data_IF_639959748725
#
_entry.id   IF_639959748725
#
_cell.length_a   1.000
_cell.length_b   1.000
_cell.length_c   1.000
_cell.angle_alpha   90.00
_cell.angle_beta   90.00
_cell.angle_gamma   90.00
#
_symmetry.space_group_name_H-M   'P 1'
#
loop_
_entity.id
_entity.type
_entity.pdbx_description
1 polymer ?
#
# COMPACT_ATOMS: atom_id res chain seq x y z
N UNK A 1 30.09 -28.65 -0.18
CA UNK A 1 28.53 -28.56 -0.67
C UNK A 1 27.84 -28.73 0.90
N UNK A 2 28.04 -27.85 1.91
CA UNK A 2 27.48 -27.92 3.01
C UNK A 2 26.30 -28.05 3.61
N UNK A 3 25.16 -28.27 2.64
CA UNK A 3 23.57 -27.86 2.98
C UNK A 3 22.97 -27.70 4.49
N UNK A 4 22.85 -26.53 4.85
CA UNK A 4 22.54 -25.76 5.74
C UNK A 4 21.16 -26.22 6.22
N UNK A 5 21.24 -27.14 7.09
CA UNK A 5 19.43 -27.46 7.57
C UNK A 5 18.98 -26.43 8.41
N UNK A 6 17.92 -25.62 7.59
CA UNK A 6 17.55 -24.49 8.20
C UNK A 6 16.43 -25.26 8.94
N UNK A 7 16.36 -26.24 9.45
CA UNK A 7 15.18 -26.20 10.58
C UNK A 7 15.08 -26.66 12.10
N UNK A 8 16.72 -26.10 12.38
CA UNK A 8 17.32 -25.64 13.60
C UNK A 8 17.07 -24.84 14.57
N UNK A 9 16.86 -23.41 13.87
CA UNK A 9 15.93 -22.12 14.68
C UNK A 9 14.58 -22.65 15.21
N UNK A 10 14.52 -21.34 16.13
CA UNK A 10 13.19 -21.32 17.27
C UNK A 10 11.93 -20.81 15.55
N UNK A 11 10.94 -21.60 15.77
CA UNK A 11 9.96 -21.80 14.71
C UNK A 11 9.07 -20.53 14.38
N UNK A 12 9.38 -19.51 13.96
CA UNK A 12 8.79 -18.50 13.85
C UNK A 12 7.68 -18.42 13.89
N UNK A 13 6.37 -17.88 14.43
CA UNK A 13 4.84 -17.97 14.47
C UNK A 13 3.98 -16.79 14.45
N UNK A 14 2.95 -16.88 13.90
CA UNK A 14 2.66 -15.48 13.44
C UNK A 14 2.70 -14.30 13.14
N UNK A 15 2.68 -13.33 13.63
CA UNK A 15 3.06 -12.03 12.91
C UNK A 15 4.86 -12.11 12.50
N UNK A 16 5.59 -12.70 13.56
CA UNK A 16 6.56 -13.03 13.31
C UNK A 16 7.10 -13.42 11.93
N UNK A 17 6.41 -14.67 11.81
CA UNK A 17 6.51 -15.20 10.49
C UNK A 17 6.26 -13.97 8.84
N UNK A 18 5.33 -13.45 9.54
CA UNK A 18 4.64 -13.01 8.04
C UNK A 18 5.39 -11.27 7.91
N UNK A 19 6.27 -11.02 9.02
CA UNK A 19 7.24 -10.44 9.28
C UNK A 19 8.31 -10.73 7.97
N UNK A 20 8.67 -11.67 8.65
CA UNK A 20 10.19 -12.17 7.66
C UNK A 20 10.04 -12.35 6.38
N UNK A 21 8.47 -13.32 5.89
CA UNK A 21 8.23 -13.34 4.81
C UNK A 21 7.96 -12.01 3.96
N UNK A 22 7.16 -10.98 4.43
CA UNK A 22 7.30 -9.71 3.88
C UNK A 22 8.66 -8.84 3.53
N UNK A 23 9.54 -8.96 4.47
CA UNK A 23 10.84 -8.56 4.20
C UNK A 23 11.98 -9.53 3.21
N UNK A 24 11.40 -9.97 3.48
CA UNK A 24 11.97 -11.34 2.33
C UNK A 24 11.98 -11.19 0.83
N UNK A 25 10.20 -10.88 0.67
CA UNK A 25 9.32 -10.98 -0.48
C UNK A 25 10.08 -9.25 -0.86
N UNK A 26 10.19 -8.58 -0.27
CA UNK A 26 10.35 -6.61 -0.47
C UNK A 26 12.07 -6.93 -1.00
N UNK A 27 12.89 -7.24 -0.53
CA UNK A 27 14.00 -7.70 -1.03
C UNK A 27 14.23 -8.12 -2.13
N UNK A 28 13.58 -9.18 -2.53
CA UNK A 28 13.79 -9.99 -3.52
C UNK A 28 12.91 -9.15 -4.93
N UNK A 29 11.84 -8.32 -4.81
CA UNK A 29 11.19 -7.49 -5.19
C UNK A 29 12.60 -6.55 -6.27
N UNK A 30 12.64 -6.02 -4.82
CA UNK A 30 13.98 -4.51 -5.18
C UNK A 30 15.21 -5.72 -5.88
N UNK A 31 15.63 -6.29 -5.98
CA UNK A 31 16.58 -7.08 -6.19
C UNK A 31 17.00 -7.29 -7.71
N UNK A 32 15.44 -8.12 -7.76
CA UNK A 32 15.25 -9.15 -9.06
C UNK A 32 13.95 -8.55 -10.26
N UNK A 33 13.20 -7.76 -9.36
CA UNK A 33 11.82 -7.30 -10.22
C UNK A 33 10.57 -8.35 -9.65
N UNK A 34 9.73 -8.11 -10.00
CA UNK A 34 8.45 -8.72 -10.15
C UNK A 34 8.26 -9.63 -10.95
N UNK A 35 8.67 -9.80 -12.08
CA UNK A 35 8.53 -11.03 -13.15
C UNK A 35 9.54 -11.62 -12.36
N UNK A 36 10.38 -11.83 -11.53
CA UNK A 36 11.59 -12.70 -11.36
C UNK A 36 11.34 -13.01 -9.81
N UNK A 37 10.16 -12.65 -9.24
CA UNK A 37 9.79 -12.99 -7.78
C UNK A 37 9.46 -14.58 -7.98
N UNK A 38 9.77 -15.72 -7.25
CA UNK A 38 9.49 -16.80 -7.06
C UNK A 38 9.18 -17.00 -5.27
N UNK A 39 8.22 -18.07 -5.35
CA UNK A 39 8.05 -18.68 -3.94
C UNK A 39 8.92 -19.38 -3.41
N UNK A 40 9.51 -20.01 -4.08
CA UNK A 40 11.17 -20.65 -3.91
C UNK A 40 11.99 -19.91 -3.28
N UNK A 41 12.49 -18.38 -4.23
CA UNK A 41 13.48 -17.64 -3.81
C UNK A 41 13.14 -16.83 -2.48
N UNK A 42 11.72 -16.47 -2.24
CA UNK A 42 10.63 -16.20 -1.00
C UNK A 42 11.40 -16.67 0.54
N UNK A 43 10.71 -18.44 0.16
CA UNK A 43 11.01 -19.54 1.29
C UNK A 43 12.25 -19.46 2.00
N UNK A 44 13.37 -19.53 1.10
CA UNK A 44 15.07 -19.52 0.85
C UNK A 44 15.24 -18.50 2.04
N UNK A 45 14.91 -17.34 1.58
CA UNK A 45 15.09 -16.21 2.22
C UNK A 45 14.50 -15.85 3.18
N UNK A 46 13.43 -15.71 3.34
CA UNK A 46 12.68 -15.41 4.75
C UNK A 46 12.90 -17.07 5.84
N UNK A 47 13.66 -18.07 5.27
CA UNK A 47 14.05 -19.28 6.18
C UNK A 47 12.58 -20.12 6.77
N UNK A 48 11.74 -20.32 5.90
CA UNK A 48 10.61 -20.85 6.10
C UNK A 48 10.19 -22.15 5.30
N UNK A 49 9.35 -22.95 4.82
CA UNK A 49 9.40 -24.35 4.43
C UNK A 49 7.89 -23.32 3.44
N UNK A 50 8.23 -24.06 1.83
CA UNK A 50 7.50 -23.81 0.60
C UNK A 50 5.32 -24.02 0.95
N UNK A 51 5.55 -25.28 2.01
CA UNK A 51 4.33 -25.55 2.19
C UNK A 51 3.83 -24.59 3.32
N UNK A 52 4.26 -23.85 4.11
CA UNK A 52 4.12 -22.74 5.01
C UNK A 52 3.83 -21.54 4.63
N UNK A 53 4.32 -21.20 3.33
CA UNK A 53 3.95 -20.19 2.68
C UNK A 53 3.00 -20.25 2.02
N UNK A 54 3.16 -21.52 0.90
CA UNK A 54 1.45 -21.79 0.16
C UNK A 54 0.64 -21.60 0.74
N UNK A 55 0.47 -21.78 1.74
CA UNK A 55 -0.71 -22.18 3.05
C UNK A 55 -1.22 -20.57 2.87
N UNK A 56 -0.31 -19.99 3.19
CA UNK A 56 -0.80 -18.25 3.21
C UNK A 56 -0.84 -17.70 2.07
N UNK A 57 -0.47 -17.62 1.23
CA UNK A 57 -0.22 -16.97 -0.53
C UNK A 57 -0.17 -18.04 -1.31
N UNK A 58 -1.37 -18.50 -1.70
CA UNK A 58 -1.84 -19.46 -2.94
C UNK A 58 -0.76 -19.25 -4.39
N UNK A 59 -0.61 -17.58 -4.77
CA UNK A 59 0.29 -17.59 -5.36
C UNK A 59 1.19 -16.65 -5.22
N UNK A 60 2.81 -15.98 -5.81
CA UNK A 60 3.50 -14.84 -6.07
C UNK A 60 2.84 -13.69 -5.97
N UNK A 61 1.52 -13.52 -6.61
CA UNK A 61 0.89 -12.20 -7.21
C UNK A 61 0.15 -12.17 -5.32
N UNK A 62 -0.56 -12.58 -5.18
CA UNK A 62 -1.16 -12.65 -3.68
C UNK A 62 -0.04 -11.98 -2.61
N UNK A 63 1.35 -12.72 -2.78
CA UNK A 63 2.50 -12.70 -1.88
C UNK A 63 3.05 -11.11 -1.99
N UNK A 64 3.18 -10.81 -3.14
CA UNK A 64 3.90 -9.35 -3.45
C UNK A 64 2.79 -8.66 -3.21
N UNK A 65 1.37 -8.38 -3.82
CA UNK A 65 0.41 -7.44 -3.24
C UNK A 65 0.20 -7.24 -1.77
N UNK A 66 0.20 -8.12 -1.13
CA UNK A 66 -0.07 -7.89 0.89
C UNK A 66 1.28 -7.58 1.14
N UNK A 67 2.31 -8.26 0.58
CA UNK A 67 3.50 -7.49 0.91
C UNK A 67 3.72 -5.62 0.77
N UNK A 68 3.25 -5.66 -0.62
CA UNK A 68 3.40 -3.93 -0.85
C UNK A 68 2.52 -3.62 0.23
N UNK A 69 0.52 -4.10 0.10
CA UNK A 69 -0.35 -3.27 0.26
C UNK A 69 0.27 -3.03 2.69
N UNK A 70 1.05 -3.87 3.49
CA UNK A 70 1.30 -3.65 4.53
C UNK A 70 2.45 -2.72 4.93
N UNK A 71 3.05 -2.06 3.73
CA UNK A 71 3.83 -0.98 3.76
C UNK A 71 3.43 0.42 3.52
N UNK A 72 1.88 0.55 3.06
CA UNK A 72 0.73 1.59 2.61
C UNK A 72 0.19 2.00 4.11
N UNK A 73 0.04 3.53 4.23
CA UNK A 73 -0.84 3.61 5.97
C UNK A 73 -2.18 3.00 5.89
N UNK A 74 -2.55 2.99 6.99
CA UNK A 74 -3.68 2.06 7.59
C UNK A 74 -4.26 3.12 7.98
N UNK A 75 -5.94 3.16 8.07
CA UNK A 75 -6.60 4.10 9.24
C UNK A 75 -6.16 4.10 10.49
N UNK A 76 -5.23 3.88 10.87
CA UNK A 76 -4.57 3.58 12.34
C UNK A 76 -3.32 4.86 12.27
N UNK A 77 -2.99 4.50 11.27
CA UNK A 77 -1.47 5.36 11.24
C UNK A 77 -1.94 6.58 10.27
N UNK A 78 -2.83 7.26 10.18
CA UNK A 78 -3.23 8.22 9.60
C UNK A 78 -3.58 9.51 10.36
N UNK A 79 -3.49 10.22 10.87
CA UNK A 79 -3.44 11.71 11.30
C UNK A 79 -4.48 11.90 11.94
N UNK A 80 -5.08 12.45 13.46
CA UNK A 80 -6.21 12.26 13.66
C UNK A 80 -6.26 13.85 14.85
N UNK A 81 -5.58 15.24 13.84
CA UNK A 81 -5.20 16.11 14.71
C UNK A 81 -6.77 16.90 15.27
N UNK A 82 -7.93 16.45 14.48
CA UNK A 82 -8.67 17.10 15.01
C UNK A 82 -9.38 18.49 14.13
N UNK A 83 -8.30 18.15 13.36
CA UNK A 83 -8.88 19.53 12.00
C UNK A 83 -8.94 18.33 10.63
N UNK A 84 -9.96 18.94 10.11
CA UNK A 84 -9.83 18.20 8.72
C UNK A 84 -8.55 18.56 7.62
N UNK A 85 -8.52 19.98 7.24
CA UNK A 85 -7.29 20.47 6.73
C UNK A 85 -6.12 19.58 6.64
N UNK A 86 -5.66 19.99 8.15
CA UNK A 86 -4.17 19.21 8.77
C UNK A 86 -4.23 17.50 8.35
N UNK A 87 -5.34 16.98 8.96
CA UNK A 87 -5.22 15.66 8.49
C UNK A 87 -5.47 15.00 7.17
N UNK A 88 -6.11 16.13 6.10
CA UNK A 88 -5.42 15.62 4.26
C UNK A 88 -4.48 15.43 4.30
N UNK A 89 -4.01 16.67 4.49
CA UNK A 89 -2.55 16.99 3.98
C UNK A 89 -1.71 16.39 4.52
N UNK A 90 -1.57 15.98 6.02
CA UNK A 90 -0.61 15.07 6.59
C UNK A 90 -0.63 13.66 6.05
N UNK A 91 -2.37 13.12 5.74
CA UNK A 91 -2.37 11.96 5.14
C UNK A 91 -1.72 11.42 3.88
N UNK A 92 -1.96 12.55 2.91
CA UNK A 92 -1.32 12.53 1.50
C UNK A 92 0.42 12.78 1.38
N UNK A 93 0.87 13.61 2.43
CA UNK A 93 2.17 13.60 2.65
C UNK A 93 2.76 12.17 3.13
N UNK A 94 1.95 11.61 3.99
CA UNK A 94 2.74 10.21 4.42
C UNK A 94 2.61 9.07 3.34
N UNK A 95 1.21 9.06 2.46
CA UNK A 95 1.06 8.62 1.29
C UNK A 95 2.51 8.48 0.06
N UNK A 96 2.70 10.24 -0.27
CA UNK A 96 3.64 10.79 -0.82
C UNK A 96 4.95 9.81 -0.63
N UNK A 97 5.23 9.75 0.58
CA UNK A 97 6.63 9.41 1.11
C UNK A 97 6.53 7.89 0.78
N UNK A 98 5.47 7.48 1.46
CA UNK A 98 5.57 5.85 0.41
C UNK A 98 6.31 5.54 -0.65
N UNK A 99 5.42 6.07 -1.53
CA UNK A 99 5.99 6.24 -2.83
C UNK A 99 7.41 6.98 -3.24
N UNK A 100 8.25 7.53 -2.60
CA UNK A 100 9.37 8.04 -2.96
C UNK A 100 10.62 7.03 -2.32
N UNK A 101 9.93 5.81 -0.92
CA UNK A 101 11.01 4.97 -0.47
C UNK A 101 10.86 3.73 -1.65
N UNK A 102 11.76 2.32 -1.27
CA UNK A 102 12.01 1.12 -1.62
C UNK A 102 10.13 0.82 -2.02
N UNK A 103 8.78 1.31 -1.49
CA UNK A 103 7.81 0.38 -1.78
C UNK A 103 7.38 1.28 -3.38
N UNK A 104 7.46 2.60 -3.50
CA UNK A 104 7.17 2.91 -4.57
C UNK A 104 7.89 2.62 -5.66
N UNK A 105 8.99 1.99 -5.55
CA UNK A 105 10.17 1.14 -6.52
C UNK A 105 9.53 0.26 -7.19
N UNK A 106 9.03 -0.82 -6.00
CA UNK A 106 8.43 -1.73 -6.24
C UNK A 106 6.77 -1.61 -6.80
N UNK A 107 6.04 -0.47 -6.32
CA UNK A 107 4.68 -0.43 -6.90
C UNK A 107 5.14 0.02 -8.78
N UNK A 108 5.94 0.76 -8.82
CA UNK A 108 6.26 0.95 -10.29
C UNK A 108 6.67 -0.45 -11.21
N UNK A 109 7.56 -1.07 -10.83
CA UNK A 109 7.89 -2.13 -11.02
C UNK A 109 6.86 -3.23 -11.22
N UNK A 110 5.97 -3.32 -10.46
CA UNK A 110 4.45 -4.15 -10.82
C UNK A 110 3.98 -3.45 -11.47
N UNK A 111 3.42 -2.37 -11.71
CA UNK A 111 2.64 -1.54 -12.74
C UNK A 111 3.17 -1.89 -14.22
N UNK A 112 4.23 -1.84 -14.54
CA UNK A 112 4.93 -2.32 -15.71
C UNK A 112 4.75 -3.71 -16.41
N UNK A 113 4.25 -4.33 -15.17
CA UNK A 113 4.45 -5.74 -15.84
C UNK A 113 2.85 -6.27 -15.75
N UNK A 114 2.15 -5.38 -15.40
CA UNK A 114 -0.03 -5.57 -15.86
C UNK A 114 -0.41 -5.55 -16.79
N UNK A 115 0.02 -5.56 -17.81
CA UNK A 115 -0.89 -5.88 -19.24
C UNK A 115 0.35 -7.53 -19.87
N UNK A 116 1.72 -7.62 -19.15
CA UNK A 116 2.24 -8.55 -19.19
C UNK A 116 1.39 -10.15 -18.88
N UNK A 117 1.06 -9.84 -17.44
CA UNK A 117 0.16 -10.17 -16.21
C UNK A 117 -1.05 -10.43 -16.22
N UNK A 118 -1.73 -11.35 -17.20
CA UNK A 118 -3.55 -10.80 -16.30
C UNK A 118 -3.73 -11.59 -15.02
N UNK A 119 -3.22 -12.11 -14.50
CA UNK A 119 -3.48 -12.54 -13.03
C UNK A 119 -3.17 -10.96 -11.93
N UNK A 120 -2.36 -10.57 -12.35
CA UNK A 120 -1.86 -9.24 -11.70
C UNK A 120 -2.83 -8.29 -11.78
N UNK A 121 -3.32 -8.03 -13.15
CA UNK A 121 -4.26 -7.19 -13.39
C UNK A 121 -5.64 -7.46 -12.45
N UNK A 122 -6.27 -8.58 -12.57
CA UNK A 122 -7.05 -8.85 -11.84
C UNK A 122 -6.97 -8.85 -9.94
N UNK A 123 -6.05 -9.17 -9.90
CA UNK A 123 -6.15 -8.83 -8.16
C UNK A 123 -5.84 -7.54 -8.09
N UNK A 124 -5.23 -6.64 -8.77
CA UNK A 124 -5.32 -5.69 -8.67
C UNK A 124 -6.41 -4.59 -8.41
N UNK A 125 -7.53 -5.43 -9.91
CA UNK A 125 -9.04 -4.95 -9.94
C UNK A 125 -9.51 -5.02 -8.82
N UNK A 126 -9.32 -6.11 -8.31
CA UNK A 126 -10.41 -6.85 -7.12
C UNK A 126 -10.16 -6.20 -5.70
N UNK A 127 -8.65 -6.36 -5.30
CA UNK A 127 -8.23 -5.40 -4.12
C UNK A 127 -7.61 -4.14 -3.71
N UNK A 128 -7.46 -3.33 -5.37
CA UNK A 128 -6.97 -2.19 -4.75
C UNK A 128 -8.57 -1.26 -4.37
N UNK A 129 -9.62 -1.14 -4.87
CA UNK A 129 -10.57 0.12 -4.46
C UNK A 129 -10.98 -0.04 -3.37
N UNK A 130 -11.23 -0.83 -2.70
CA UNK A 130 -12.08 -0.98 -1.34
C UNK A 130 -10.98 -1.17 -0.24
N UNK A 131 -9.91 -1.38 -0.53
CA UNK A 131 -8.81 -1.51 0.95
C UNK A 131 -7.75 0.04 0.60
N UNK A 132 -7.60 0.24 -0.39
CA UNK A 132 -6.82 1.28 -0.68
C UNK A 132 -7.44 2.66 0.62
N UNK A 133 -8.59 2.92 -0.14
CA UNK A 133 -9.23 4.11 -0.17
C UNK A 133 -9.69 4.00 1.63
N UNK A 134 -9.84 3.30 2.49
CA UNK A 134 -10.52 2.54 3.47
C UNK A 134 -9.84 3.50 4.63
N UNK A 135 -8.67 3.33 4.72
CA UNK A 135 -7.97 4.83 5.32
C UNK A 135 -8.20 6.11 5.42
N UNK A 136 -8.78 6.86 4.02
CA UNK A 136 -8.64 8.04 3.92
C UNK A 136 -10.53 8.25 4.37
N UNK A 137 -11.34 7.32 3.77
CA UNK A 137 -12.55 7.06 4.12
C UNK A 137 -12.97 6.77 5.73
N UNK A 138 -11.86 5.97 6.71
CA UNK A 138 -12.03 6.10 7.63
C UNK A 138 -11.67 7.74 8.43
N UNK A 139 -10.72 8.63 8.14
CA UNK A 139 -10.20 9.66 8.26
C UNK A 139 -11.69 10.62 7.74
N UNK A 140 -12.12 10.97 7.01
CA UNK A 140 -13.32 11.53 6.48
C UNK A 140 -14.26 10.85 7.28
N UNK A 141 -15.00 9.83 7.85
CA UNK A 141 -15.75 9.58 8.51
C UNK A 141 -15.48 10.21 9.97
N UNK A 142 -14.03 10.19 10.61
CA UNK A 142 -14.14 10.54 11.93
C UNK A 142 -14.21 12.58 11.67
N UNK A 143 -14.42 13.30 10.56
CA UNK A 143 -14.18 14.61 11.15
C UNK A 143 -15.63 14.72 10.43
N UNK A 144 -16.63 13.65 9.83
CA UNK A 144 -18.12 13.55 10.03
C UNK A 144 -18.13 13.55 11.24
N UNK A 145 -17.65 13.10 12.25
CA UNK A 145 -18.68 12.91 13.57
C UNK A 145 -18.33 14.23 13.98
N UNK A 146 -17.34 15.05 13.93
CA UNK A 146 -16.39 16.54 14.40
C UNK A 146 -17.49 17.81 13.86
N UNK A 147 -18.52 16.86 12.61
CA UNK A 147 -19.24 18.00 11.94
C UNK A 147 -18.31 18.74 10.84
N UNK A 148 -17.47 17.98 10.49
CA UNK A 148 -15.99 19.10 9.84
C UNK A 148 -16.59 18.56 8.21
N UNK A 149 -17.38 17.16 8.15
CA UNK A 149 -17.33 16.88 6.69
C UNK A 149 -18.95 16.09 6.93
N UNK A 150 -19.67 16.17 5.65
CA UNK A 150 -20.53 16.00 5.11
C UNK A 150 -20.46 14.23 4.73
N UNK A 151 -21.26 13.74 5.83
CA UNK A 151 -21.38 12.47 6.26
C UNK A 151 -21.70 11.58 5.10
N UNK A 152 -23.10 12.36 4.52
CA UNK A 152 -24.13 11.78 3.63
C UNK A 152 -23.25 11.51 2.14
N UNK A 153 -22.44 12.31 1.75
CA UNK A 153 -21.74 11.87 0.50
C UNK A 153 -20.57 11.19 0.40
N UNK A 154 -20.06 10.61 1.84
CA UNK A 154 -18.68 9.91 1.96
C UNK A 154 -18.96 8.63 1.10
N UNK A 155 -18.64 8.23 0.35
CA UNK A 155 -18.07 6.88 -0.50
C UNK A 155 -16.71 6.89 -0.94
N UNK A 156 -15.91 5.59 -1.38
CA UNK A 156 -15.12 5.05 -1.46
C UNK A 156 -14.46 5.91 -3.05
N UNK A 157 -15.20 6.16 -3.90
CA UNK A 157 -14.71 7.17 -4.44
C UNK A 157 -14.29 8.44 -4.05
N UNK A 158 -14.67 9.43 -3.25
CA UNK A 158 -14.37 10.65 -3.00
C UNK A 158 -13.14 10.27 -2.24
N UNK A 159 -13.65 9.40 -1.13
CA UNK A 159 -12.31 9.40 -0.24
C UNK A 159 -11.20 8.66 -0.78
N UNK A 160 -11.07 8.24 -2.10
CA UNK A 160 -10.35 7.63 -3.08
C UNK A 160 -9.57 8.69 -3.54
N UNK A 161 -10.62 10.11 -4.46
CA UNK A 161 -9.92 10.94 -4.69
C UNK A 161 -8.43 11.71 -4.71
N UNK A 162 -8.46 11.89 -3.83
CA UNK A 162 -6.89 12.64 -3.42
C UNK A 162 -6.21 11.69 -3.12
N UNK A 163 -5.84 10.13 -2.94
CA UNK A 163 -5.21 9.04 -3.26
C UNK A 163 -4.52 8.95 -5.00
N UNK A 164 -5.81 9.11 -5.89
CA UNK A 164 -5.86 8.93 -6.97
C UNK A 164 -4.74 10.30 -8.14
N UNK A 165 -5.46 11.31 -7.45
CA UNK A 165 -4.55 12.48 -8.10
C UNK A 165 -3.30 12.19 -7.39
N UNK A 166 -2.88 12.08 -6.29
CA UNK A 166 -1.86 12.24 -6.07
C UNK A 166 -0.58 11.14 -6.76
N UNK A 167 -0.99 9.80 -7.01
CA UNK A 167 -1.05 8.45 -7.89
C UNK A 167 -0.95 9.52 -9.02
N UNK A 168 -1.98 9.97 -9.85
CA UNK A 168 -1.53 9.94 -11.22
C UNK A 168 -0.34 10.87 -11.76
N UNK A 169 -0.31 11.83 -10.47
CA UNK A 169 1.06 12.82 -10.40
C UNK A 169 1.97 12.18 -10.50
N UNK A 170 2.72 11.37 -9.42
CA UNK A 170 3.63 10.57 -9.37
C UNK A 170 4.25 9.77 -10.52
N UNK A 171 2.53 9.09 -11.32
CA UNK A 171 2.84 8.14 -12.55
C UNK A 171 3.56 9.55 -13.80
N UNK A 172 3.10 10.48 -13.54
CA UNK A 172 3.52 11.24 -14.75
C UNK A 172 4.94 12.49 -15.03
N UNK A 173 4.91 12.97 -13.40
CA UNK A 173 6.52 13.84 -12.75
C UNK A 173 6.84 12.85 -11.86
N UNK A 174 6.69 12.03 -11.35
CA UNK A 174 7.41 11.13 -10.65
C UNK A 174 7.64 11.79 -9.02
N UNK A 175 8.67 11.13 -8.55
CA UNK A 175 9.10 11.52 -6.58
C UNK A 175 10.76 12.27 -6.81
N UNK A 176 10.29 13.29 -5.43
CA UNK A 176 9.49 13.82 -4.58
C UNK A 176 8.44 14.37 -5.47
N UNK A 177 7.39 14.65 -4.15
CA UNK A 177 5.73 14.88 -4.90
C UNK A 177 6.01 16.63 -4.11
N UNK A 178 6.00 17.23 -4.55
CA UNK A 178 6.14 19.03 -3.99
C UNK A 178 4.47 19.27 -3.02
N UNK A 179 4.90 19.79 -2.04
CA UNK A 179 4.17 20.18 -1.04
C UNK A 179 3.03 21.34 -2.04
N UNK A 180 3.34 22.03 -2.43
CA UNK A 180 2.37 22.97 -3.07
C UNK A 180 1.10 21.78 -4.02
N UNK A 181 1.45 20.78 -4.42
CA UNK A 181 0.83 19.89 -5.27
C UNK A 181 -0.16 18.99 -4.48
N UNK A 182 0.14 18.32 -3.17
CA UNK A 182 -0.53 17.85 -2.23
C UNK A 182 -1.64 18.85 -1.47
N UNK A 183 -0.97 20.63 -0.94
CA UNK A 183 -2.02 21.41 -0.48
C UNK A 183 -2.80 21.78 -1.75
N UNK A 184 -2.90 22.05 -3.02
CA UNK A 184 -3.98 22.09 -4.01
C UNK A 184 -4.53 21.14 -3.92
N UNK A 185 -4.41 19.92 -4.34
CA UNK A 185 -5.02 19.12 -4.10
C UNK A 185 -6.43 18.74 -3.19
N UNK A 186 -5.88 19.13 -1.65
CA UNK A 186 -6.52 19.00 -0.54
C UNK A 186 -7.86 20.09 -0.75
N UNK A 187 -6.92 21.54 -1.05
CA UNK A 187 -7.74 23.04 -1.20
C UNK A 187 -8.62 23.06 -2.53
N UNK A 188 -8.26 22.85 -3.59
CA UNK A 188 -9.08 22.81 -4.57
C UNK A 188 -10.26 21.24 -4.94
N UNK A 189 -9.87 20.55 -4.68
CA UNK A 189 -10.53 18.80 -4.89
C UNK A 189 -11.04 18.58 -3.34
N UNK A 190 -10.70 18.53 -2.27
CA UNK A 190 -11.19 17.89 -1.65
C UNK A 190 -12.05 17.88 -0.46
N UNK A 191 -11.54 19.53 -0.44
CA UNK A 191 -12.07 20.39 0.83
C UNK A 191 -13.76 20.79 0.21
N UNK A 192 -13.68 20.99 -1.13
CA UNK A 192 -14.95 21.47 -1.27
C UNK A 192 -16.27 20.51 -1.95
N UNK A 193 -15.73 19.44 -2.05
CA UNK A 193 -16.26 18.12 -2.21
C UNK A 193 -16.55 17.67 -0.80
N UNK A 194 -16.02 17.58 0.53
CA UNK A 194 -16.57 16.80 1.81
C UNK A 194 -16.18 17.73 2.86
N UNK A 195 -16.24 19.14 2.82
CA UNK A 195 -16.44 20.27 3.95
C UNK A 195 -17.96 20.54 3.88
N UNK A 196 -18.40 21.02 5.29
CA UNK A 196 -19.84 21.10 5.99
C UNK A 196 -19.80 22.76 5.55
N UNK A 197 -18.78 23.42 5.15
CA UNK A 197 -18.74 25.10 4.64
C UNK A 197 -18.75 24.95 3.26
#
# INVERSE_FOLDING_TARGET
>A
METTDHRKGPRRRGDELNRAIFTATMAELLESGYAKLTMDRVAERARTSKASLYRRWPSRVELALDTVLHHFPDAASLPNTGDLLTDLVAALRLLADTFTGSVGTVVRSMMADIELDPELGRHLRVRAPDQRNEAFLSLLRRAAMRGEARGDKLTQWIAGLGPALLREHITLHGVPVPDVVIEEIVDEVLLPLVSTR
#
